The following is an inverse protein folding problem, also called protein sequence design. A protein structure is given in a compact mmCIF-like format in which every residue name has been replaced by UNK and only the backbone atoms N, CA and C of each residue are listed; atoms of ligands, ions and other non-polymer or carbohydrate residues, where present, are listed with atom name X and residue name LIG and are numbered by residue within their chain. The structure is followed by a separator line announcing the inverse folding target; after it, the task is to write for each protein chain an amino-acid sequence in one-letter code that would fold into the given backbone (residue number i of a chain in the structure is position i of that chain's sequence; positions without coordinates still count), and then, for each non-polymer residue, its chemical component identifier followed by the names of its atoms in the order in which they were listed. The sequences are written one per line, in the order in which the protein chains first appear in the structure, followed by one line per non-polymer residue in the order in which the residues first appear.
data_IF_807089823075
#
_entry.id   IF_807089823075
#
_cell.length_a   1.000
_cell.length_b   1.000
_cell.length_c   1.000
_cell.angle_alpha   90.00
_cell.angle_beta   90.00
_cell.angle_gamma   90.00
#
_symmetry.space_group_name_H-M   'P 1'
#
loop_
_entity.id
_entity.type
_entity.pdbx_description
1 polymer ?
#
# COMPACT_ATOMS: atom_id res chain seq x y z
N UNK A 1 10.52 -37.46 24.57
CA UNK A 1 10.47 -37.42 22.80
C UNK A 1 9.74 -36.28 23.01
N UNK A 2 10.52 -34.85 22.60
CA UNK A 2 9.51 -33.65 22.75
C UNK A 2 9.96 -33.13 21.25
N UNK A 3 9.09 -32.67 20.01
CA UNK A 3 9.80 -31.69 19.14
C UNK A 3 9.01 -30.89 19.03
N UNK A 4 8.72 -29.69 19.65
CA UNK A 4 7.98 -28.69 19.16
C UNK A 4 7.47 -27.81 17.66
N UNK A 5 6.33 -28.49 16.95
CA UNK A 5 6.26 -28.29 15.76
C UNK A 5 6.30 -26.23 16.18
N UNK A 6 7.18 -25.80 15.72
CA UNK A 6 7.36 -23.86 15.31
C UNK A 6 6.61 -23.61 13.88
N UNK A 7 5.59 -23.37 13.56
CA UNK A 7 5.46 -22.41 12.37
C UNK A 7 6.18 -21.26 12.66
N UNK A 8 6.77 -20.86 11.48
CA UNK A 8 7.15 -19.57 11.18
C UNK A 8 6.26 -18.70 10.97
N UNK A 9 6.28 -17.83 12.28
CA UNK A 9 5.59 -16.48 12.59
C UNK A 9 5.88 -15.91 11.99
N UNK A 10 5.28 -15.60 10.99
CA UNK A 10 4.65 -14.04 9.71
C UNK A 10 5.38 -13.25 10.81
N UNK A 11 6.65 -12.70 10.46
CA UNK A 11 6.66 -11.23 10.67
C UNK A 11 5.60 -10.56 10.67
N UNK A 12 5.03 -9.59 12.28
CA UNK A 12 4.19 -8.62 11.71
C UNK A 12 4.91 -7.71 11.57
N UNK A 13 5.29 -7.53 10.58
CA UNK A 13 4.90 -6.27 9.75
C UNK A 13 4.06 -4.87 10.54
N UNK A 14 5.05 -4.03 11.62
CA UNK A 14 3.83 -3.04 12.02
C UNK A 14 3.65 -2.03 10.84
N UNK A 15 2.83 -0.99 11.34
CA UNK A 15 2.40 -0.19 10.28
C UNK A 15 3.09 1.10 9.98
N UNK A 16 3.93 1.30 11.22
CA UNK A 16 5.36 1.97 11.82
C UNK A 16 6.54 1.42 10.29
N UNK A 17 6.66 0.71 10.25
CA UNK A 17 7.61 -0.11 9.52
C UNK A 17 7.43 0.49 8.19
N UNK A 18 5.50 0.10 7.20
CA UNK A 18 5.96 1.20 6.26
C UNK A 18 6.27 2.51 5.98
N UNK A 19 5.77 3.03 7.14
CA UNK A 19 6.25 4.73 7.54
C UNK A 19 7.62 5.42 7.07
N UNK A 20 8.29 4.20 7.71
CA UNK A 20 9.80 4.47 7.83
C UNK A 20 10.61 4.32 6.25
N UNK A 21 9.76 3.44 5.58
CA UNK A 21 10.37 3.51 3.97
C UNK A 21 9.89 4.86 2.89
N UNK A 22 10.11 5.76 2.84
CA UNK A 22 9.81 6.28 1.76
C UNK A 22 10.63 7.53 1.41
N UNK A 23 12.07 7.50 1.05
CA UNK A 23 12.58 8.46 0.36
C UNK A 23 11.18 8.92 -1.01
N UNK A 24 10.95 10.50 -0.86
CA UNK A 24 9.93 10.97 -1.54
C UNK A 24 9.92 10.37 -3.12
N UNK A 25 11.31 10.44 -3.46
CA UNK A 25 11.33 9.41 -5.06
C UNK A 25 10.79 8.42 -5.12
N UNK A 26 10.67 7.54 -4.44
CA UNK A 26 10.11 6.19 -3.75
C UNK A 26 8.95 6.06 -3.88
N UNK A 27 8.04 6.99 -2.74
CA UNK A 27 7.06 7.47 -2.38
C UNK A 27 6.22 7.55 -3.87
N UNK A 28 6.84 8.80 -4.84
CA UNK A 28 6.46 9.21 -6.07
C UNK A 28 6.38 7.92 -6.84
N UNK A 29 7.69 7.61 -7.23
CA UNK A 29 7.44 5.94 -8.03
C UNK A 29 5.91 4.92 -7.44
N UNK A 30 5.64 4.43 -6.09
CA UNK A 30 4.93 3.79 -5.83
C UNK A 30 3.40 4.48 -6.34
N UNK A 31 3.48 5.60 -5.69
CA UNK A 31 2.15 6.25 -6.75
C UNK A 31 1.66 6.35 -7.49
N UNK A 32 2.62 6.43 -8.45
CA UNK A 32 2.13 6.69 -9.62
C UNK A 32 1.62 5.21 -9.88
N UNK A 33 2.48 3.74 -9.88
CA UNK A 33 2.53 2.44 -10.06
C UNK A 33 0.43 2.40 -9.59
N UNK A 34 0.80 2.82 -8.08
CA UNK A 34 -0.87 2.56 -7.38
C UNK A 34 -2.00 3.03 -8.02
N UNK A 35 -1.57 4.66 -8.84
CA UNK A 35 -2.75 5.29 -8.92
C UNK A 35 -2.95 4.44 -11.21
N UNK A 36 -1.88 3.96 -11.29
CA UNK A 36 -2.20 3.28 -12.59
C UNK A 36 -2.93 2.18 -12.39
N UNK A 37 -3.23 1.56 -11.48
CA UNK A 37 -4.01 0.03 -11.21
C UNK A 37 -5.30 1.08 -10.55
N UNK A 38 -5.07 2.14 -9.91
CA UNK A 38 -6.79 2.31 -9.30
C UNK A 38 -7.08 2.55 -10.37
N UNK A 39 -6.53 3.65 -11.38
CA UNK A 39 -7.37 4.30 -12.57
C UNK A 39 -7.80 3.16 -13.63
N UNK A 40 -6.92 2.33 -14.28
CA UNK A 40 -7.13 1.21 -14.76
C UNK A 40 -8.52 0.02 -14.26
N UNK A 41 -8.64 -0.17 -12.86
CA UNK A 41 -9.27 -0.91 -12.41
C UNK A 41 -11.27 -0.10 -11.83
N UNK A 42 -10.99 1.34 -11.45
CA UNK A 42 -12.06 1.70 -10.66
C UNK A 42 -12.29 3.14 -11.47
N UNK A 43 -11.63 3.62 -12.80
CA UNK A 43 -11.57 4.77 -13.39
C UNK A 43 -10.69 5.51 -13.09
N UNK A 44 -10.76 7.26 -13.66
CA UNK A 44 -9.90 8.02 -13.56
C UNK A 44 -10.32 9.10 -12.88
N UNK A 45 -11.07 8.57 -11.82
CA UNK A 45 -11.68 9.83 -10.73
C UNK A 45 -10.53 10.13 -9.73
N UNK A 46 -10.12 11.85 -10.06
CA UNK A 46 -9.26 12.05 -9.47
C UNK A 46 -9.44 11.52 -7.49
N UNK A 47 -10.70 11.86 -6.74
CA UNK A 47 -11.09 11.74 -5.88
C UNK A 47 -11.19 9.68 -5.50
N UNK A 48 -10.31 10.06 -4.27
CA UNK A 48 -10.02 8.33 -4.18
C UNK A 48 -11.21 8.06 -3.27
N UNK A 49 -12.11 7.23 -3.94
CA UNK A 49 -13.13 5.98 -2.99
C UNK A 49 -12.69 5.45 -1.93
N UNK A 50 -12.93 5.72 -0.77
CA UNK A 50 -12.38 4.35 0.32
C UNK A 50 -12.44 3.13 -0.05
N UNK A 51 -13.90 2.60 -0.36
CA UNK A 51 -13.89 1.05 -0.91
C UNK A 51 -13.04 0.75 -1.69
N UNK A 52 -12.83 1.34 -2.71
CA UNK A 52 -11.82 0.91 -4.11
C UNK A 52 -10.41 1.07 -3.61
N UNK A 53 -9.85 2.22 -3.11
CA UNK A 53 -8.74 2.51 -2.02
C UNK A 53 -8.14 0.89 -1.07
N UNK A 54 -9.44 0.97 -0.23
CA UNK A 54 -9.67 -0.66 0.23
C UNK A 54 -9.33 -1.83 -0.42
N UNK A 55 -9.67 -1.80 -1.74
CA UNK A 55 -9.50 -2.70 -1.75
C UNK A 55 -8.26 -3.12 -3.03
N UNK A 56 -7.36 -1.85 -3.35
CA UNK A 56 -6.16 -1.77 -4.27
C UNK A 56 -5.48 -2.18 -2.95
N UNK A 57 -5.00 -1.51 -1.84
CA UNK A 57 -4.60 -1.89 -0.79
C UNK A 57 -4.32 -2.91 -0.02
N UNK A 58 -5.52 -4.07 -0.67
CA UNK A 58 -5.32 -5.27 0.25
C UNK A 58 -4.74 -6.34 -0.91
N UNK A 59 -5.43 -5.76 -2.41
CA UNK A 59 -4.63 -6.38 -3.94
C UNK A 59 -3.05 -6.29 -3.70
N UNK A 60 -2.45 -5.15 -2.88
CA UNK A 60 -1.23 -4.58 -2.96
C UNK A 60 -0.44 -5.00 -1.69
N UNK A 61 -0.93 -6.00 -1.05
CA UNK A 61 -0.26 -5.98 0.42
C UNK A 61 -0.33 -4.57 1.34
N UNK A 62 -0.64 -3.63 1.39
CA UNK A 62 -0.20 -2.31 1.50
C UNK A 62 -1.50 -1.78 2.55
N UNK A 63 -1.00 -0.86 3.58
CA UNK A 63 -1.84 -0.10 4.30
C UNK A 63 -2.41 0.87 3.53
N UNK A 64 -3.79 0.91 3.73
CA UNK A 64 -5.15 1.82 3.09
C UNK A 64 -4.55 3.09 2.58
N UNK A 65 -3.93 3.47 4.44
CA UNK A 65 -3.49 5.22 4.37
C UNK A 65 -2.12 5.16 3.40
N UNK A 66 -0.96 4.33 3.45
CA UNK A 66 -0.40 4.59 2.95
C UNK A 66 -0.48 4.26 1.17
N UNK A 67 -0.89 3.70 1.14
CA UNK A 67 -2.10 3.88 -0.65
C UNK A 67 -2.57 4.96 -1.00
N UNK A 68 -3.46 5.97 0.05
CA UNK A 68 -3.74 7.47 -0.31
C UNK A 68 -2.81 8.02 -0.48
N UNK A 69 -1.58 7.91 0.56
CA UNK A 69 -0.64 9.09 0.92
C UNK A 69 0.21 8.55 -0.45
N UNK A 70 0.63 7.90 -0.84
CA UNK A 70 1.38 8.03 -2.37
C UNK A 70 0.82 7.90 -3.54
N UNK A 71 -0.53 7.85 -3.84
CA UNK A 71 -1.55 8.37 -4.76
C UNK A 71 -1.13 9.77 -4.52
N UNK A 72 -1.75 10.56 -3.46
CA UNK A 72 -2.25 11.98 -3.23
C UNK A 72 -0.96 12.66 -3.74
N UNK A 73 0.42 12.03 -3.04
CA UNK A 73 1.83 12.65 -2.96
C UNK A 73 1.99 12.87 -4.93
N UNK A 74 2.22 11.72 -5.85
CA UNK A 74 2.19 11.35 -7.12
C UNK A 74 1.22 12.24 -7.76
N UNK A 75 0.18 12.84 -7.70
CA UNK A 75 -1.14 13.62 -7.68
C UNK A 75 -0.94 15.16 -6.98
N UNK A 76 0.05 15.22 -6.80
CA UNK A 76 0.26 16.75 -6.56
C UNK A 76 1.45 16.94 -6.61
N UNK A 77 2.50 16.39 -7.05
CA UNK A 77 3.81 16.51 -7.47
C UNK A 77 4.04 16.45 -8.97
#
# INVERSE_FOLDING_TARGET
MNAINQKPKRPSQTPAQFMRIANESDLFKKGRTLWYHYSSSFGYERELVRSNTQRLAHGSGLPVSFVERAINHYLTH
#
